data_IF_335661038180
#
_entry.id   IF_335661038180
#
_cell.length_a   1.000
_cell.length_b   1.000
_cell.length_c   1.000
_cell.angle_alpha   90.00
_cell.angle_beta   90.00
_cell.angle_gamma   90.00
#
_symmetry.space_group_name_H-M   'P 1'
#
loop_
_entity.id
_entity.type
_entity.pdbx_description
1 polymer ?
#
# COMPACT_ATOMS: atom_id res chain seq x y z
N UNK A 1 -8.75 -14.56 -30.02
CA UNK A 1 -7.94 -13.83 -31.60
C UNK A 1 -7.02 -13.07 -30.43
N UNK A 2 -6.07 -13.62 -31.34
CA UNK A 2 -4.73 -12.52 -30.57
C UNK A 2 -4.80 -11.17 -31.15
N UNK A 3 -4.35 -10.35 -30.47
CA UNK A 3 -4.31 -8.99 -30.92
C UNK A 3 -3.07 -8.69 -31.82
N UNK A 4 -2.33 -9.51 -31.80
CA UNK A 4 -0.83 -9.21 -32.18
C UNK A 4 -0.72 -9.62 -33.50
N UNK A 5 -1.84 -10.26 -34.13
CA UNK A 5 -1.33 -10.86 -35.37
C UNK A 5 -0.19 -9.58 -36.95
N UNK A 6 -0.24 -8.79 -36.40
CA UNK A 6 0.27 -7.36 -37.21
C UNK A 6 0.68 -6.34 -36.94
N UNK A 7 2.01 -7.16 -35.60
CA UNK A 7 3.02 -5.92 -35.69
C UNK A 7 4.14 -6.08 -36.44
N UNK A 8 4.18 -5.16 -37.27
CA UNK A 8 5.85 -5.22 -38.19
C UNK A 8 7.18 -5.12 -36.99
N UNK A 9 7.60 -6.35 -37.41
CA UNK A 9 8.94 -6.05 -35.92
C UNK A 9 9.68 -4.74 -36.27
N UNK A 10 9.66 -4.18 -34.92
CA UNK A 10 10.59 -2.94 -34.73
C UNK A 10 11.89 -3.75 -35.33
N UNK A 11 12.57 -2.31 -35.79
CA UNK A 11 14.00 -2.73 -36.19
C UNK A 11 14.89 -1.78 -35.57
N UNK A 12 16.09 -1.83 -34.27
CA UNK A 12 16.36 -0.74 -33.67
C UNK A 12 18.47 -0.92 -34.33
N UNK A 13 18.73 -0.46 -35.20
CA UNK A 13 20.06 -0.94 -35.64
C UNK A 13 20.14 -1.94 -36.29
N UNK A 14 19.59 -2.56 -37.01
CA UNK A 14 19.53 -3.53 -37.58
C UNK A 14 18.76 -4.82 -36.79
N UNK A 15 18.82 -4.75 -35.70
CA UNK A 15 18.31 -5.63 -34.45
C UNK A 15 16.71 -5.94 -34.41
N UNK A 16 16.45 -6.87 -34.44
CA UNK A 16 14.83 -7.46 -34.43
C UNK A 16 14.48 -6.97 -33.25
N UNK A 17 13.86 -6.28 -32.60
CA UNK A 17 13.34 -6.05 -31.66
C UNK A 17 12.34 -7.39 -31.40
N UNK A 18 12.23 -7.70 -29.92
CA UNK A 18 11.29 -9.27 -29.78
C UNK A 18 10.19 -8.18 -29.07
N UNK A 19 8.77 -8.64 -29.58
CA UNK A 19 7.94 -8.65 -28.85
C UNK A 19 7.61 -9.16 -27.65
N UNK A 20 7.52 -8.62 -26.08
CA UNK A 20 7.23 -9.51 -24.93
C UNK A 20 6.32 -8.84 -24.64
N UNK A 21 5.14 -9.85 -24.02
CA UNK A 21 4.12 -9.33 -23.19
C UNK A 21 3.98 -9.47 -21.74
N UNK A 22 5.46 -9.08 -21.20
CA UNK A 22 5.73 -8.73 -19.93
C UNK A 22 6.96 -8.40 -19.74
N UNK A 23 6.97 -7.08 -19.48
CA UNK A 23 8.88 -6.82 -18.92
C UNK A 23 8.85 -6.25 -17.49
N UNK A 24 10.26 -6.74 -16.96
CA UNK A 24 10.26 -6.74 -16.04
C UNK A 24 10.93 -5.19 -15.91
N UNK A 25 10.63 -4.29 -15.23
CA UNK A 25 11.19 -2.48 -14.97
C UNK A 25 11.27 -2.48 -14.17
N UNK A 26 12.30 -2.32 -13.08
CA UNK A 26 12.26 -1.61 -11.82
C UNK A 26 11.77 -2.49 -10.40
N UNK A 27 11.36 -4.25 -11.13
CA UNK A 27 10.81 -4.75 -10.12
C UNK A 27 9.38 -4.71 -10.24
N UNK A 28 9.18 -4.12 -11.11
CA UNK A 28 7.04 -4.32 -11.63
C UNK A 28 7.10 -4.64 -12.85
N UNK A 29 6.12 -5.34 -13.51
CA UNK A 29 5.66 -6.09 -14.69
C UNK A 29 5.33 -5.17 -15.33
N UNK A 30 5.36 -4.10 -16.36
CA UNK A 30 5.13 -3.61 -17.25
C UNK A 30 4.13 -4.38 -17.94
N UNK A 31 3.01 -4.65 -18.43
CA UNK A 31 2.41 -5.52 -19.39
C UNK A 31 0.65 -4.67 -19.68
N UNK A 32 0.52 -4.69 -21.18
CA UNK A 32 -0.64 -4.83 -21.71
C UNK A 32 -1.86 -4.69 -20.85
N UNK A 33 -1.74 -5.86 -20.42
CA UNK A 33 -3.20 -6.46 -19.89
C UNK A 33 -3.34 -6.80 -18.12
N UNK A 34 -3.87 -6.55 -17.50
CA UNK A 34 -3.81 -6.91 -16.29
C UNK A 34 -2.60 -6.69 -15.07
N UNK A 35 -2.20 -5.75 -15.66
CA UNK A 35 -0.90 -4.86 -15.21
C UNK A 35 -0.90 -5.07 -13.52
N UNK A 36 -1.62 -4.11 -12.67
CA UNK A 36 -2.09 -4.28 -11.15
C UNK A 36 -2.37 -5.79 -10.37
N UNK A 37 -2.90 -6.54 -11.46
CA UNK A 37 -2.80 -7.96 -10.54
C UNK A 37 -1.86 -8.73 -10.51
N UNK A 38 -0.81 -8.29 -12.07
CA UNK A 38 0.51 -9.60 -12.15
C UNK A 38 1.09 -8.77 -10.99
N UNK A 39 1.14 -7.43 -10.87
CA UNK A 39 2.11 -6.73 -9.94
C UNK A 39 2.24 -6.99 -8.27
N UNK A 40 0.33 -6.98 -7.72
CA UNK A 40 0.10 -7.52 -6.54
C UNK A 40 0.55 -9.00 -6.43
N UNK A 41 0.40 -9.67 -7.50
CA UNK A 41 0.92 -11.48 -6.98
C UNK A 41 1.89 -11.70 -6.92
N UNK A 42 3.05 -10.64 -7.67
CA UNK A 42 4.14 -10.80 -7.80
C UNK A 42 5.28 -10.19 -6.62
N UNK A 43 4.28 -9.00 -6.00
CA UNK A 43 4.83 -8.75 -4.35
C UNK A 43 4.46 -9.50 -2.94
N UNK A 44 2.89 -9.94 -3.42
CA UNK A 44 2.64 -10.76 -2.55
C UNK A 44 3.55 -12.15 -2.35
N UNK A 45 4.09 -12.67 -3.67
CA UNK A 45 4.72 -13.81 -3.93
C UNK A 45 6.46 -13.47 -3.45
N UNK A 46 6.97 -12.36 -3.49
CA UNK A 46 8.42 -12.39 -3.31
C UNK A 46 8.06 -11.83 -1.43
N UNK A 47 7.19 -10.96 -0.91
CA UNK A 47 6.84 -11.48 0.38
C UNK A 47 6.97 -12.50 1.24
N UNK A 48 5.46 -13.38 0.53
CA UNK A 48 6.10 -14.99 1.26
C UNK A 48 7.72 -15.32 1.18
N UNK A 49 8.10 -15.29 0.01
CA UNK A 49 8.87 -16.24 0.42
C UNK A 49 10.51 -15.33 0.67
N UNK A 50 9.75 -14.01 1.24
CA UNK A 50 10.98 -13.37 2.34
C UNK A 50 9.95 -13.85 4.09
N UNK A 51 9.26 -13.84 4.23
CA UNK A 51 8.65 -14.49 5.46
C UNK A 51 8.98 -15.65 5.74
N UNK A 52 9.08 -16.77 4.38
CA UNK A 52 9.67 -18.30 4.79
C UNK A 52 11.07 -18.27 4.94
N UNK A 53 11.68 -17.42 4.31
CA UNK A 53 13.27 -17.35 4.92
C UNK A 53 13.28 -16.85 5.96
N UNK A 54 12.73 -15.95 6.80
CA UNK A 54 12.33 -15.26 8.14
C UNK A 54 12.13 -16.26 9.31
N UNK A 55 11.27 -17.07 8.56
CA UNK A 55 10.66 -18.26 9.50
C UNK A 55 11.36 -19.09 9.85
N UNK A 56 12.03 -19.47 8.66
CA UNK A 56 12.46 -21.06 8.67
C UNK A 56 14.02 -20.82 9.36
N UNK A 57 14.81 -19.40 9.70
CA UNK A 57 15.52 -18.71 9.75
C UNK A 57 15.52 -18.75 11.50
N UNK A 58 14.66 -18.34 11.94
CA UNK A 58 14.54 -17.93 13.52
C UNK A 58 12.93 -17.94 13.70
N UNK A 59 12.10 -18.70 13.13
CA UNK A 59 10.65 -18.57 13.38
C UNK A 59 9.94 -19.91 12.98
N UNK A 60 10.76 -21.45 13.12
CA UNK A 60 9.83 -22.40 13.35
C UNK A 60 9.09 -22.29 14.38
N UNK A 61 7.98 -23.21 14.41
CA UNK A 61 6.83 -23.28 15.49
C UNK A 61 7.23 -23.79 16.53
N UNK A 62 8.71 -23.67 16.81
CA UNK A 62 9.16 -23.87 18.41
C UNK A 62 9.80 -22.97 18.67
N UNK A 63 10.15 -21.20 17.81
CA UNK A 63 10.47 -20.18 18.13
C UNK A 63 9.83 -19.59 19.48
N UNK A 64 10.27 -19.22 20.25
CA UNK A 64 9.44 -18.68 21.88
C UNK A 64 9.46 -16.96 21.44
N UNK A 65 9.15 -16.90 20.29
CA UNK A 65 9.47 -14.91 19.98
C UNK A 65 7.87 -14.49 20.35
N UNK A 66 8.02 -13.72 21.33
CA UNK A 66 6.39 -12.95 21.48
C UNK A 66 5.88 -12.47 20.08
N UNK A 67 5.16 -12.56 20.19
CA UNK A 67 3.92 -11.67 19.03
C UNK A 67 4.54 -10.71 18.52
N UNK A 68 4.65 -9.55 19.23
CA UNK A 68 4.91 -8.11 19.81
C UNK A 68 6.46 -8.33 18.51
N UNK A 69 6.86 -9.18 18.83
CA UNK A 69 8.57 -9.24 17.97
C UNK A 69 8.28 -9.64 16.71
N UNK A 70 7.32 -10.59 16.05
CA UNK A 70 7.13 -10.70 15.28
C UNK A 70 6.73 -10.09 14.45
N UNK A 71 5.58 -8.90 14.60
CA UNK A 71 4.90 -8.06 14.62
C UNK A 71 5.75 -6.72 13.78
N UNK A 72 6.89 -6.48 14.85
CA UNK A 72 7.79 -5.51 14.58
C UNK A 72 8.62 -6.11 13.32
N UNK A 73 9.12 -7.22 13.29
CA UNK A 73 10.12 -7.56 11.93
C UNK A 73 8.93 -7.71 10.91
N UNK A 74 8.11 -8.44 10.52
CA UNK A 74 7.06 -8.59 9.58
C UNK A 74 6.94 -6.75 9.26
N UNK A 75 6.73 -5.73 10.44
CA UNK A 75 6.49 -4.25 9.92
C UNK A 75 7.69 -4.01 8.94
N UNK A 76 8.84 -4.14 9.59
CA UNK A 76 10.54 -3.92 8.93
C UNK A 76 10.58 -4.67 7.59
N UNK A 77 10.50 -5.41 7.40
CA UNK A 77 11.15 -7.02 6.30
C UNK A 77 10.55 -6.61 5.46
N UNK A 78 9.08 -7.43 5.61
CA UNK A 78 8.05 -8.37 4.95
C UNK A 78 7.07 -6.97 4.11
N UNK A 79 6.23 -6.46 5.18
CA UNK A 79 5.22 -5.39 4.52
C UNK A 79 6.12 -4.26 3.59
N UNK A 80 7.20 -3.68 3.43
CA UNK A 80 7.80 -3.29 2.83
C UNK A 80 7.76 -3.78 1.26
N UNK A 81 8.07 -4.94 1.59
CA UNK A 81 8.19 -5.93 0.13
C UNK A 81 6.66 -6.18 -0.37
N UNK A 82 6.01 -6.31 0.50
CA UNK A 82 4.83 -6.43 -0.02
C UNK A 82 3.99 -5.29 -0.58
N UNK A 83 5.06 -3.91 -0.58
CA UNK A 83 4.21 -2.39 -1.10
C UNK A 83 5.38 -2.21 -2.08
N UNK A 84 6.39 -2.71 -2.26
CA UNK A 84 7.36 -1.83 -2.93
C UNK A 84 6.48 -1.47 -4.62
N UNK A 85 6.90 -0.21 -4.67
CA UNK A 85 6.51 0.00 -6.21
C UNK A 85 5.19 0.32 -7.03
N UNK A 86 4.24 -0.42 -5.74
CA UNK A 86 3.10 -0.52 -5.60
C UNK A 86 2.20 1.25 -5.70
N UNK A 87 3.01 2.02 -5.29
CA UNK A 87 2.53 3.57 -4.57
C UNK A 87 2.61 4.26 -6.15
N UNK A 88 3.38 3.54 -7.38
CA UNK A 88 3.20 4.24 -8.41
C UNK A 88 2.03 3.92 -9.04
N UNK A 89 1.40 2.96 -8.85
CA UNK A 89 0.14 2.47 -9.99
C UNK A 89 -1.01 3.06 -9.20
N UNK A 90 -2.41 2.44 -10.27
CA UNK A 90 -3.43 3.46 -9.77
C UNK A 90 -4.36 2.13 -9.51
N UNK A 91 -4.10 1.24 -8.32
CA UNK A 91 -4.65 0.12 -7.79
C UNK A 91 -6.41 0.41 -7.91
N UNK A 92 -6.84 -0.30 -8.02
CA UNK A 92 -8.35 -0.65 -8.01
C UNK A 92 -8.77 -1.16 -6.57
N UNK A 93 -9.76 -0.90 -5.90
CA UNK A 93 -10.14 -1.60 -4.82
C UNK A 93 -10.10 -2.91 -4.93
N UNK A 94 -10.62 -3.63 -5.86
CA UNK A 94 -10.60 -5.20 -6.06
C UNK A 94 -9.06 -5.84 -6.08
N UNK A 95 -8.02 -5.27 -6.61
CA UNK A 95 -6.74 -5.11 -6.46
C UNK A 95 -5.82 -5.24 -5.77
N UNK A 96 -6.17 -4.63 -4.61
CA UNK A 96 -5.93 -4.17 -3.16
C UNK A 96 -6.08 -5.65 -2.62
N UNK A 97 -7.34 -6.25 -2.61
CA UNK A 97 -8.25 -7.06 -1.79
C UNK A 97 -7.21 -8.41 -1.63
N UNK A 98 -6.07 -8.63 -2.73
CA UNK A 98 -5.39 -10.20 -2.55
C UNK A 98 -4.04 -9.89 -1.34
N UNK A 99 -3.74 -8.12 -1.70
CA UNK A 99 -2.73 -7.88 -0.43
C UNK A 99 -3.20 -7.72 0.90
N UNK A 100 -4.22 -7.63 1.04
CA UNK A 100 -5.58 -6.95 3.05
C UNK A 100 -5.49 -8.58 2.87
N UNK A 101 -5.77 -9.50 2.31
CA UNK A 101 -6.24 -10.89 2.92
C UNK A 101 -5.10 -11.54 3.08
N UNK A 102 -3.79 -11.15 2.60
CA UNK A 102 -2.26 -11.54 2.78
C UNK A 102 -2.03 -10.66 4.05
N UNK A 103 -1.79 -9.64 4.20
CA UNK A 103 -1.50 -9.03 5.56
C UNK A 103 -2.49 -9.57 7.14
N UNK A 104 -4.05 -9.69 6.90
CA UNK A 104 -4.66 -10.54 7.78
C UNK A 104 -3.88 -11.33 7.97
N UNK A 105 -3.74 -12.46 7.10
CA UNK A 105 -3.63 -13.68 7.24
C UNK A 105 -2.56 -14.23 8.41
N UNK A 106 -1.35 -13.22 7.98
CA UNK A 106 -0.07 -12.82 8.49
C UNK A 106 -0.18 -12.65 10.07
N UNK A 107 -0.86 -11.65 10.36
CA UNK A 107 -0.92 -10.92 11.29
C UNK A 107 -2.29 -11.66 12.52
N UNK A 108 -2.89 -12.68 11.75
CA UNK A 108 -3.63 -13.84 12.52
C UNK A 108 -2.41 -14.75 13.06
N UNK A 109 -2.03 -15.54 11.90
CA UNK A 109 -1.03 -16.11 11.94
C UNK A 109 0.03 -16.10 13.71
N UNK A 110 0.50 -15.13 13.56
CA UNK A 110 1.14 -14.35 15.23
C UNK A 110 0.52 -13.95 16.01
N UNK A 111 -0.48 -14.19 16.38
CA UNK A 111 -1.47 -13.97 17.26
C UNK A 111 -2.02 -14.70 17.85
N UNK A 112 -2.11 -16.06 16.80
CA UNK A 112 -2.37 -17.08 17.01
C UNK A 112 -3.72 -17.27 17.20
N UNK A 113 -4.89 -16.56 16.47
CA UNK A 113 -5.60 -15.97 15.88
C UNK A 113 -6.75 -17.06 15.11
N UNK A 114 -8.08 -17.10 15.38
CA UNK A 114 -8.68 -17.89 14.13
C UNK A 114 -8.62 -17.35 13.16
N UNK A 115 -9.40 -17.50 12.10
CA UNK A 115 -9.30 -17.06 10.73
C UNK A 115 -10.97 -16.68 10.81
N UNK A 116 -11.69 -16.66 11.52
CA UNK A 116 -12.92 -16.43 11.94
C UNK A 116 -13.00 -15.16 13.01
N UNK A 117 -11.80 -14.62 13.54
CA UNK A 117 -11.33 -14.03 14.17
C UNK A 117 -11.95 -12.14 13.64
N UNK A 118 -12.57 -11.35 14.64
CA UNK A 118 -12.98 -9.83 14.25
C UNK A 118 -12.02 -8.96 13.39
N UNK A 119 -12.07 -8.57 12.14
CA UNK A 119 -10.84 -7.77 11.54
C UNK A 119 -10.24 -6.30 12.40
N UNK A 120 -11.30 -6.30 13.20
CA UNK A 120 -10.65 -4.91 13.95
C UNK A 120 -10.21 -4.94 15.33
N UNK A 121 -10.00 -6.35 16.08
CA UNK A 121 -9.26 -6.84 16.99
C UNK A 121 -8.09 -7.14 16.97
N UNK A 122 -8.12 -7.45 14.94
CA UNK A 122 -6.19 -7.80 14.60
C UNK A 122 -5.70 -6.13 14.78
N UNK A 123 -6.30 -5.43 14.38
CA UNK A 123 -5.77 -4.05 14.32
C UNK A 123 -5.54 -3.40 15.82
N UNK A 124 -6.27 -3.47 16.33
CA UNK A 124 -6.25 -2.88 17.86
C UNK A 124 -5.13 -3.16 18.72
N UNK A 125 -5.30 -4.86 18.54
CA UNK A 125 -4.35 -5.81 19.26
C UNK A 125 -2.83 -5.55 18.67
N UNK A 126 -2.49 -5.28 17.65
CA UNK A 126 -1.27 -4.98 17.15
C UNK A 126 -0.92 -3.81 17.15
N UNK A 127 -1.82 -2.50 17.03
CA UNK A 127 -1.22 -1.02 16.93
C UNK A 127 -1.16 -1.38 15.36
N UNK A 128 -1.13 -2.02 14.40
CA UNK A 128 -0.77 -2.16 12.98
C UNK A 128 -1.85 -1.27 12.36
N UNK A 129 -1.67 -0.51 11.41
CA UNK A 129 -2.64 0.15 9.83
C UNK A 129 -2.83 -1.08 8.71
N UNK A 130 -4.33 -1.12 8.79
CA UNK A 130 -4.12 -1.86 7.63
C UNK A 130 -3.20 -1.49 6.79
N UNK A 131 -2.75 -2.58 5.64
CA UNK A 131 -2.35 -2.59 4.89
C UNK A 131 -2.39 -1.56 3.56
N UNK A 132 -3.65 -1.48 2.94
CA UNK A 132 -4.28 -0.31 1.95
C UNK A 132 -3.98 1.06 2.71
N UNK A 133 -3.96 1.18 4.13
CA UNK A 133 -3.61 2.67 4.75
C UNK A 133 -2.43 2.82 4.57
N UNK A 134 -1.09 1.90 4.75
CA UNK A 134 0.61 2.17 4.28
C UNK A 134 0.72 2.02 3.07
N UNK A 135 -0.07 1.67 2.12
CA UNK A 135 -0.22 1.80 0.75
C UNK A 135 -0.93 3.45 0.14
N UNK A 136 -1.66 3.82 0.86
CA UNK A 136 -1.98 5.31 0.82
C UNK A 136 -1.04 6.21 1.09
N UNK A 137 -0.01 5.69 2.29
CA UNK A 137 0.72 6.63 3.22
C UNK A 137 1.87 6.64 2.02
N UNK A 138 2.30 5.63 0.99
CA UNK A 138 3.28 5.82 0.13
C UNK A 138 3.06 6.71 -0.94
N UNK A 139 1.76 6.41 -1.31
CA UNK A 139 1.12 7.13 -2.69
C UNK A 139 1.40 8.76 -2.18
N UNK A 140 1.24 9.14 -1.04
CA UNK A 140 1.38 10.40 -0.94
C UNK A 140 2.52 11.18 -0.57
N UNK A 141 3.56 10.34 0.08
CA UNK A 141 5.03 10.00 -0.14
C UNK A 141 5.53 10.58 -1.14
N UNK A 142 5.29 9.56 -2.52
CA UNK A 142 5.75 9.70 -3.57
C UNK A 142 5.64 11.21 -4.45
N UNK A 143 4.05 11.52 -3.92
CA UNK A 143 3.20 13.26 -4.81
C UNK A 143 4.28 13.74 -3.77
N UNK A 144 4.54 14.39 -2.55
CA UNK A 144 5.66 14.68 -1.75
C UNK A 144 7.04 14.69 -2.30
N UNK A 145 7.78 13.55 -2.53
CA UNK A 145 9.05 13.46 -3.26
C UNK A 145 9.32 14.59 -4.79
N UNK A 146 7.85 14.42 -5.31
CA UNK A 146 7.88 15.25 -6.67
C UNK A 146 7.58 16.50 -6.46
N UNK A 147 6.13 16.90 -5.70
CA UNK A 147 6.04 18.34 -5.55
C UNK A 147 7.78 18.83 -4.86
N UNK A 148 8.55 18.56 -4.30
CA UNK A 148 9.79 18.48 -3.55
C UNK A 148 10.78 19.02 -4.54
N UNK A 149 10.05 18.71 -5.71
CA UNK A 149 11.73 18.61 -7.16
C UNK A 149 10.84 19.29 -8.42
N UNK A 150 10.84 20.71 -7.85
CA UNK A 150 9.90 21.66 -9.10
C UNK A 150 10.69 21.13 -10.85
N UNK A 151 11.94 20.95 -10.51
CA UNK A 151 13.26 21.30 -11.51
C UNK A 151 13.11 20.18 -12.49
N UNK A 152 12.09 19.18 -11.87
CA UNK A 152 12.01 17.44 -12.84
C UNK A 152 10.71 17.65 -13.68
N UNK A 153 10.83 16.73 -14.94
CA UNK A 153 9.93 16.67 -15.82
C UNK A 153 8.63 15.94 -15.39
N UNK A 154 8.90 14.74 -14.43
CA UNK A 154 7.83 14.55 -13.70
C UNK A 154 7.21 15.39 -13.12
N UNK A 155 7.46 16.15 -12.25
CA UNK A 155 6.66 17.09 -11.75
C UNK A 155 5.89 18.35 -12.72
N UNK A 156 6.21 18.50 -14.03
CA UNK A 156 6.04 19.11 -14.93
C UNK A 156 4.55 18.47 -15.36
N UNK A 157 4.59 17.53 -15.53
CA UNK A 157 3.81 16.30 -16.25
C UNK A 157 3.20 15.88 -15.14
N UNK A 158 3.27 15.83 -13.55
CA UNK A 158 2.02 15.59 -12.65
C UNK A 158 1.07 16.32 -12.37
N UNK A 159 1.74 18.15 -12.63
CA UNK A 159 1.28 19.38 -12.51
C UNK A 159 0.22 19.33 -13.63
N UNK A 160 0.08 18.81 -14.85
CA UNK A 160 -0.12 19.16 -16.25
C UNK A 160 -1.53 17.91 -16.24
N UNK A 161 -1.05 17.02 -15.54
CA UNK A 161 -1.93 15.75 -15.09
C UNK A 161 -3.04 16.01 -14.06
N UNK A 162 -2.91 17.01 -12.99
CA UNK A 162 -3.58 17.19 -12.10
C UNK A 162 -4.44 18.26 -12.85
N UNK A 163 -4.07 19.72 -13.10
CA UNK A 163 -4.79 20.81 -13.70
C UNK A 163 -5.87 20.20 -15.19
N UNK A 164 -5.85 18.99 -16.01
CA UNK A 164 -6.43 18.64 -16.66
C UNK A 164 -6.90 17.00 -16.31
N UNK A 165 -7.24 16.58 -15.45
CA UNK A 165 -7.47 15.53 -14.90
C UNK A 165 -9.29 15.55 -15.12
N UNK A 166 -9.93 14.61 -16.19
CA UNK A 166 -11.40 14.35 -16.08
C UNK A 166 -11.75 13.91 -15.54
N UNK A 167 -12.90 13.91 -15.00
CA UNK A 167 -13.87 13.41 -13.52
C UNK A 167 -13.55 11.65 -14.12
N UNK A 168 -13.50 11.06 -14.90
CA UNK A 168 -13.96 9.66 -15.25
C UNK A 168 -12.23 9.23 -15.64
N UNK A 169 -10.94 9.69 -15.63
CA UNK A 169 -9.84 9.39 -16.10
C UNK A 169 -9.32 8.49 -15.61
N UNK A 170 -9.01 7.29 -15.77
CA UNK A 170 -8.09 6.04 -14.21
C UNK A 170 -6.77 6.14 -14.02
N UNK A 171 -6.08 7.96 -14.05
CA UNK A 171 -4.74 8.51 -14.20
C UNK A 171 -4.39 8.07 -12.59
N UNK A 172 -3.10 8.73 -11.99
CA UNK A 172 -2.72 8.18 -11.13
C UNK A 172 -2.76 9.86 -10.26
N UNK A 173 -2.66 10.74 -11.10
CA UNK A 173 -3.36 12.38 -10.81
C UNK A 173 -4.76 12.13 -9.61
N UNK A 174 -5.54 11.62 -11.17
CA UNK A 174 -6.72 11.46 -10.18
C UNK A 174 -7.04 10.59 -9.32
N UNK A 175 -6.33 9.55 -8.74
CA UNK A 175 -6.11 8.42 -7.37
C UNK A 175 -5.72 9.06 -6.67
N UNK A 176 -4.65 9.85 -6.89
CA UNK A 176 -4.18 10.79 -5.67
C UNK A 176 -5.50 12.21 -4.93
N UNK A 177 -6.09 13.00 -5.66
CA UNK A 177 -7.05 13.21 -5.15
C UNK A 177 -7.90 12.72 -4.84
N UNK A 178 -8.69 11.35 -5.46
CA UNK A 178 -9.42 10.79 -4.88
C UNK A 178 -9.19 10.35 -3.16
N UNK A 179 -7.87 9.76 -2.97
CA UNK A 179 -7.25 9.79 -1.40
C UNK A 179 -7.20 10.76 -0.74
N UNK A 180 -6.70 12.09 -1.06
CA UNK A 180 -6.77 13.35 -0.85
C UNK A 180 -8.50 13.84 0.01
N UNK A 181 -9.45 13.34 -0.93
CA UNK A 181 -11.07 14.02 -0.59
C UNK A 181 -11.33 12.65 0.15
N UNK A 182 -10.92 11.70 0.09
CA UNK A 182 -11.27 10.19 1.44
C UNK A 182 -10.63 10.79 2.94
N UNK A 183 -9.36 11.03 3.15
CA UNK A 183 -8.53 11.22 4.11
C UNK A 183 -8.86 12.58 4.82
N UNK A 184 -9.56 13.51 4.16
CA UNK A 184 -9.87 15.12 4.49
C UNK A 184 -8.63 15.59 4.71
N UNK A 185 -7.36 15.97 3.63
CA UNK A 185 -6.32 15.80 2.98
C UNK A 185 -6.06 17.16 1.72
N UNK A 186 -5.34 18.11 2.26
CA UNK A 186 -5.75 19.20 1.09
C UNK A 186 -5.24 18.68 -0.70
N UNK A 187 -6.55 19.59 -1.47
CA UNK A 187 -5.81 19.56 -2.89
C UNK A 187 -4.62 19.12 -3.38
N UNK A 188 -4.14 17.88 -3.71
CA UNK A 188 -2.60 17.96 -4.47
C UNK A 188 -2.45 19.03 -5.64
N UNK A 189 -3.66 19.68 -6.26
CA UNK A 189 -3.70 20.93 -7.05
C UNK A 189 -3.33 22.11 -6.53
N UNK A 190 -4.08 21.90 -5.47
CA UNK A 190 -3.65 23.22 -4.83
C UNK A 190 -2.34 23.24 -3.63
N UNK A 191 -2.10 22.44 -3.64
CA UNK A 191 -0.78 22.07 -2.52
C UNK A 191 0.67 21.85 -3.44
N UNK A 192 0.43 21.59 -4.81
CA UNK A 192 1.25 21.63 -5.96
C UNK A 192 1.80 22.92 -6.12
N UNK A 193 0.85 24.22 -6.26
CA UNK A 193 1.24 25.56 -6.46
C UNK A 193 1.76 26.36 -5.49
N UNK A 194 2.28 25.96 -4.05
CA UNK A 194 2.76 26.95 -3.42
C UNK A 194 4.37 25.94 -2.48
N UNK A 195 5.09 26.22 -1.95
CA UNK A 195 6.63 25.48 -1.61
C UNK A 195 5.82 24.45 -0.72
N UNK A 196 6.57 23.43 -0.80
CA UNK A 196 5.98 22.30 0.19
C UNK A 196 6.83 22.49 1.45
N UNK A 197 5.98 22.02 2.83
CA UNK A 197 6.70 21.85 3.80
C UNK A 197 7.44 20.92 4.02
N UNK A 198 8.08 21.19 5.28
CA UNK A 198 8.98 19.98 5.57
C UNK A 198 9.12 18.66 5.89
N UNK A 199 10.01 17.64 4.80
CA UNK A 199 9.30 16.26 4.75
C UNK A 199 8.38 15.80 6.14
N UNK A 200 9.15 16.21 7.62
CA UNK A 200 8.82 15.27 8.06
C UNK A 200 7.27 16.17 9.04
N UNK A 201 7.19 17.34 8.84
CA UNK A 201 5.69 17.52 9.13
C UNK A 201 4.70 17.38 8.29
N UNK A 202 5.05 17.23 6.76
CA UNK A 202 4.34 16.52 6.10
C UNK A 202 4.00 15.40 6.39
N UNK A 203 5.00 14.32 6.42
CA UNK A 203 4.75 13.23 7.14
C UNK A 203 4.39 12.57 7.91
N UNK A 204 4.04 13.53 9.10
CA UNK A 204 3.04 13.56 10.11
C UNK A 204 1.32 14.11 10.02
N UNK A 205 1.82 15.33 8.97
CA UNK A 205 0.34 15.35 8.54
C UNK A 205 -0.63 13.86 8.09
N UNK A 206 0.37 13.90 7.02
CA UNK A 206 -0.61 12.51 6.36
C UNK A 206 -0.80 11.50 7.23
N UNK A 207 0.28 10.99 8.17
CA UNK A 207 0.28 9.81 8.82
C UNK A 207 -0.90 9.85 9.94
N UNK A 208 -1.21 10.98 10.65
CA UNK A 208 -2.61 11.68 11.39
C UNK A 208 -3.48 11.61 10.50
N UNK A 209 -3.57 12.03 9.27
CA UNK A 209 -5.15 12.07 9.06
C UNK A 209 -5.58 10.71 8.33
N UNK A 210 -4.64 9.80 8.16
CA UNK A 210 -4.80 8.56 7.61
C UNK A 210 -5.32 7.75 8.99
N UNK A 211 -4.40 7.91 9.52
CA UNK A 211 -4.70 6.87 11.37
C UNK A 211 -6.04 7.49 12.00
N UNK A 212 -6.62 8.64 11.74
CA UNK A 212 -7.46 9.06 12.03
C UNK A 212 -8.94 8.59 11.60
N UNK A 213 -8.76 8.67 10.35
CA UNK A 213 -9.83 8.24 9.54
C UNK A 213 -9.61 6.25 9.66
N UNK A 214 -8.77 5.53 9.47
CA UNK A 214 -8.75 4.29 10.00
C UNK A 214 -9.43 3.98 11.73
N UNK A 215 -9.24 4.19 11.95
CA UNK A 215 -9.27 4.65 13.50
C UNK A 215 -11.08 4.28 13.53
N UNK A 216 -11.84 5.53 13.08
CA UNK A 216 -13.31 5.91 13.35
C UNK A 216 -13.47 4.93 12.39
N UNK A 217 -13.25 3.96 11.25
CA UNK A 217 -13.51 3.26 10.87
C UNK A 217 -14.02 1.85 11.20
N UNK A 218 -12.43 1.15 12.12
CA UNK A 218 -12.34 0.35 13.29
C UNK A 218 -13.18 0.31 14.29
N UNK A 219 -13.68 1.29 14.54
CA UNK A 219 -14.39 1.44 16.29
C UNK A 219 -15.91 1.45 15.68
N UNK A 220 -15.84 1.84 14.61
CA UNK A 220 -17.54 1.94 13.98
C UNK A 220 -17.82 0.36 13.74
N UNK A 221 -16.62 -0.34 13.03
CA UNK A 221 -17.01 -1.74 12.93
C UNK A 221 -16.79 -2.63 13.71
N UNK A 222 -16.23 -2.33 15.08
CA UNK A 222 -16.33 -2.78 16.56
C UNK A 222 -17.36 -2.85 17.07
N UNK A 223 -18.33 -1.85 17.41
CA UNK A 223 -19.64 -1.45 17.69
C UNK A 223 -20.60 -2.12 17.36
N UNK A 224 -20.59 -2.63 16.13
CA UNK A 224 -21.88 -3.09 15.54
C UNK A 224 -21.19 -5.09 15.90
N UNK A 225 -20.14 -5.45 15.82
CA UNK A 225 -19.68 -6.63 15.94
C UNK A 225 -20.17 -7.02 18.13
N UNK A 226 -20.92 -8.44 17.61
CA UNK A 226 -21.26 -8.77 19.21
C UNK A 226 -20.04 -9.26 19.70
N UNK A 227 -18.73 -9.50 18.83
CA UNK A 227 -17.95 -10.88 19.05
C UNK A 227 -16.77 -9.42 20.18
N UNK A 228 -16.94 -8.26 20.06
CA UNK A 228 -16.07 -7.07 20.30
C UNK A 228 -16.42 -6.82 21.40
N UNK A 229 -17.73 -7.04 21.98
CA UNK A 229 -18.36 -6.41 23.42
C UNK A 229 -17.41 -6.44 24.59
N UNK A 230 -16.26 -7.31 24.68
CA UNK A 230 -15.28 -7.31 26.20
C UNK A 230 -13.85 -6.35 25.23
N UNK A 231 -13.96 -6.25 24.25
CA UNK A 231 -12.43 -5.72 23.79
C UNK A 231 -12.92 -4.26 24.39
N UNK A 232 -12.04 -3.69 25.44
CA UNK A 232 -11.91 -2.27 25.50
C UNK A 232 -11.19 -1.44 23.71
N UNK A 233 -12.23 -0.91 23.09
CA UNK A 233 -11.70 -0.71 22.42
C UNK A 233 -10.66 1.02 22.87
N UNK A 234 -11.50 1.47 23.57
CA UNK A 234 -10.97 3.12 24.16
C UNK A 234 -9.17 2.84 24.41
N UNK A 235 -8.88 1.99 24.61
CA UNK A 235 -7.71 2.01 25.19
C UNK A 235 -6.41 1.68 24.11
N UNK A 236 -6.31 1.63 22.95
CA UNK A 236 -5.35 1.58 22.20
C UNK A 236 -5.67 2.28 20.92
N UNK A 237 -4.88 3.55 20.84
CA UNK A 237 -4.67 3.70 19.33
C UNK A 237 -4.00 3.03 18.48
N UNK A 238 -3.96 3.23 17.24
CA UNK A 238 -3.34 2.62 16.01
C UNK A 238 -2.03 2.90 15.64
N UNK A 239 -1.19 3.72 16.93
CA UNK A 239 -0.02 4.71 16.86
C UNK A 239 0.99 3.66 17.06
N UNK A 240 1.22 2.45 16.77
CA UNK A 240 2.60 1.29 16.66
C UNK A 240 3.22 1.07 18.22
N UNK A 241 2.40 1.60 19.25
CA UNK A 241 3.04 2.19 20.46
C UNK A 241 2.69 0.32 21.13
N UNK A 242 3.06 -0.77 21.70
CA UNK A 242 2.54 -1.66 21.95
C UNK A 242 1.73 -1.12 23.53
N UNK A 243 0.54 -1.68 23.42
CA UNK A 243 0.37 -1.52 25.07
C UNK A 243 1.23 -2.02 26.14
N UNK A 244 1.19 -0.76 27.50
CA UNK A 244 2.12 -1.32 28.37
C UNK A 244 1.52 -2.41 28.74
N UNK A 245 1.62 -3.84 29.34
CA UNK A 245 0.89 -4.63 30.34
C UNK A 245 0.40 -4.33 31.23
#
# INVERSE_FOLDING_TARGET
>A
MSYYENIHPWTMDNLQVSVRENNDHLGLIVSGIREDEKNVDLKIKKARGALFKLLGSAFSAKSYLCPSVQIHLYRIYICPIARSGLAAMTLRDKNIQPLTAFHRKIIRGFLRLSDRSPIPSLYFLTGELPIEAKLHRDIFSLFFNIWSNPNTKIYEIIRHLLENSNKNSHTWSRHIRNLAQKYDIEDPLTAIQRSPPTKHEYSQYILTKITVFHENQLRIASSTNSKMKYLNVNAKGLNGRPHPA
#
